data_IF_007855540959
#
_entry.id   IF_007855540959
#
_cell.length_a   1.000
_cell.length_b   1.000
_cell.length_c   1.000
_cell.angle_alpha   90.00
_cell.angle_beta   90.00
_cell.angle_gamma   90.00
#
_symmetry.space_group_name_H-M   'P 1'
#
loop_
_entity.id
_entity.type
_entity.pdbx_description
1 polymer ?
#
# COMPACT_ATOMS: atom_id res chain seq x y z
N UNK A 1 4.21 -25.21 -14.93
CA UNK A 1 4.95 -24.61 -13.86
C UNK A 1 4.52 -25.14 -12.59
N UNK A 2 6.26 -25.09 -12.16
CA UNK A 2 5.81 -26.10 -10.70
C UNK A 2 5.57 -25.15 -9.84
N UNK A 3 4.74 -25.76 -8.79
CA UNK A 3 4.43 -24.77 -7.61
C UNK A 3 5.91 -24.50 -6.57
N UNK A 4 5.88 -23.15 -6.49
CA UNK A 4 6.84 -22.58 -5.56
C UNK A 4 6.57 -23.66 -3.71
N UNK A 5 7.69 -24.08 -3.34
CA UNK A 5 7.84 -24.80 -2.25
C UNK A 5 7.13 -23.29 -0.81
N UNK A 6 6.11 -24.55 -0.37
CA UNK A 6 5.32 -23.71 0.94
C UNK A 6 6.69 -22.71 1.48
N UNK A 7 7.75 -22.94 1.61
CA UNK A 7 8.95 -22.19 2.52
C UNK A 7 9.14 -20.64 2.10
N UNK A 8 8.61 -20.80 0.91
CA UNK A 8 8.91 -19.27 0.01
C UNK A 8 7.62 -18.51 0.64
N UNK A 9 6.58 -19.16 0.87
CA UNK A 9 5.73 -18.08 1.40
C UNK A 9 5.68 -17.63 2.68
N UNK A 10 6.53 -16.49 3.04
CA UNK A 10 6.70 -15.87 4.17
C UNK A 10 5.38 -14.61 4.31
N UNK A 11 4.66 -14.35 3.69
CA UNK A 11 3.86 -13.59 4.28
C UNK A 11 2.92 -13.93 5.10
N UNK A 12 2.14 -15.29 4.54
CA UNK A 12 1.29 -16.01 5.34
C UNK A 12 1.24 -16.28 6.77
N UNK A 13 2.75 -16.73 7.23
CA UNK A 13 3.07 -17.03 8.70
C UNK A 13 3.32 -15.55 9.67
N UNK A 14 3.62 -14.48 8.82
CA UNK A 14 3.74 -12.93 9.45
C UNK A 14 2.65 -12.56 9.08
N UNK A 15 2.13 -12.95 8.70
CA UNK A 15 0.26 -12.17 8.72
C UNK A 15 -0.16 -12.96 10.08
N UNK A 16 0.02 -13.86 10.61
CA UNK A 16 -0.93 -14.25 11.49
C UNK A 16 -0.23 -14.12 13.16
N UNK A 17 0.57 -13.40 12.78
CA UNK A 17 1.73 -13.15 14.29
C UNK A 17 1.61 -11.25 13.92
N UNK A 18 1.17 -10.67 12.95
CA UNK A 18 1.60 -9.31 12.87
C UNK A 18 -0.48 -8.74 13.59
N UNK A 19 -1.63 -9.24 12.60
CA UNK A 19 -2.07 -8.86 13.38
C UNK A 19 -3.00 -7.73 12.49
N UNK A 20 -3.90 -6.93 12.81
CA UNK A 20 -4.25 -5.44 12.52
C UNK A 20 -3.58 -4.73 12.40
N UNK A 21 -3.23 -3.42 11.34
CA UNK A 21 -2.33 -2.94 10.87
C UNK A 21 -2.42 -1.78 10.54
N UNK A 22 -2.29 -0.10 10.96
CA UNK A 22 -3.03 0.92 10.60
C UNK A 22 -1.76 0.94 9.01
N UNK A 23 -0.89 1.19 9.00
CA UNK A 23 -0.07 1.29 7.55
C UNK A 23 0.90 0.29 7.31
N UNK A 24 0.96 -0.38 5.93
CA UNK A 24 1.44 -1.36 5.93
C UNK A 24 2.54 -0.76 4.05
N UNK A 25 4.07 -0.85 4.08
CA UNK A 25 5.03 -0.27 3.27
C UNK A 25 4.09 -1.88 2.02
N UNK A 26 4.42 -2.20 1.26
CA UNK A 26 3.69 -3.21 0.08
C UNK A 26 5.34 -4.04 -0.17
N UNK A 27 4.74 -5.02 0.17
CA UNK A 27 6.53 -6.55 0.16
C UNK A 27 6.53 -6.34 -1.51
N UNK A 28 8.12 -6.32 -1.54
CA UNK A 28 8.60 -6.61 -3.29
C UNK A 28 7.70 -5.38 -4.26
N UNK A 29 7.64 -4.30 -3.80
CA UNK A 29 7.04 -3.05 -4.76
C UNK A 29 5.89 -3.70 -5.24
N UNK A 30 5.19 -4.27 -3.89
CA UNK A 30 3.73 -4.72 -5.05
C UNK A 30 4.00 -5.75 -6.07
N UNK A 31 4.92 -6.70 -6.14
CA UNK A 31 4.88 -7.82 -7.92
C UNK A 31 4.45 -8.27 -7.30
N UNK A 32 4.13 -9.52 -8.08
CA UNK A 32 3.04 -10.42 -8.34
C UNK A 32 3.01 -11.72 -7.67
N UNK A 33 4.68 -11.67 -6.65
CA UNK A 33 4.95 -12.76 -5.52
C UNK A 33 4.23 -12.40 -4.51
N UNK A 34 3.89 -11.13 -4.26
CA UNK A 34 3.74 -10.40 -2.47
C UNK A 34 2.01 -9.72 -2.66
N UNK A 35 1.83 -9.70 -1.72
CA UNK A 35 0.57 -9.09 -1.40
C UNK A 35 -0.58 -9.99 -1.46
N UNK A 36 -0.25 -11.40 -0.77
CA UNK A 36 -1.03 -12.56 -0.76
C UNK A 36 -2.40 -12.13 -0.25
N UNK A 37 -3.47 -13.08 -0.75
CA UNK A 37 -4.79 -12.89 0.24
C UNK A 37 -4.70 -12.96 1.38
N UNK A 38 -3.76 -13.97 2.11
CA UNK A 38 -4.45 -13.92 3.59
C UNK A 38 -3.44 -13.00 4.29
N UNK A 39 -2.28 -12.46 3.75
CA UNK A 39 -1.78 -11.02 4.20
C UNK A 39 -2.73 -10.15 4.09
N UNK A 40 -2.79 -9.57 3.14
CA UNK A 40 -4.17 -9.08 3.34
C UNK A 40 -5.26 -8.83 3.72
N UNK A 41 -5.89 -10.12 4.31
CA UNK A 41 -6.94 -10.05 4.89
C UNK A 41 -6.70 -10.75 6.65
N UNK A 42 -5.33 -10.59 7.03
CA UNK A 42 -5.31 -10.65 8.09
C UNK A 42 -4.34 -9.15 8.48
N UNK A 43 -3.96 -8.47 7.94
CA UNK A 43 -3.42 -7.26 8.23
C UNK A 43 -4.11 -5.81 8.08
N UNK A 44 -5.34 -6.24 7.58
CA UNK A 44 -6.27 -5.12 7.48
C UNK A 44 -6.02 -3.86 7.16
N UNK A 45 -5.26 -3.42 6.66
CA UNK A 45 -4.42 -2.36 6.86
C UNK A 45 -5.49 -1.27 6.27
N UNK A 46 -5.53 0.32 6.96
CA UNK A 46 -6.18 1.04 6.55
C UNK A 46 -5.31 2.26 5.41
N UNK A 47 -3.97 1.76 5.02
CA UNK A 47 -3.29 2.53 3.90
C UNK A 47 -2.36 1.55 3.68
N UNK A 48 -1.99 1.63 2.44
CA UNK A 48 -0.68 0.90 1.90
C UNK A 48 0.00 1.58 1.26
N UNK A 49 1.58 1.60 1.21
CA UNK A 49 2.59 2.76 0.45
C UNK A 49 3.13 1.76 -0.53
N UNK A 50 3.17 2.04 -1.73
CA UNK A 50 3.79 0.94 -2.67
C UNK A 50 5.30 1.85 -3.00
N UNK A 51 6.58 1.30 -2.46
CA UNK A 51 7.69 1.91 -2.92
C UNK A 51 7.93 1.60 -4.38
N UNK A 52 7.43 2.52 -5.44
CA UNK A 52 7.91 1.49 -6.85
C UNK A 52 9.52 2.03 -7.27
N UNK A 53 9.61 1.00 -7.95
CA UNK A 53 11.86 0.76 -8.25
C UNK A 53 11.31 0.83 -9.64
N UNK A 54 10.10 0.05 -10.29
CA UNK A 54 10.33 0.14 -11.76
C UNK A 54 8.89 0.13 -12.44
N UNK A 55 8.88 0.71 -13.73
CA UNK A 55 7.34 0.68 -14.51
C UNK A 55 7.23 -0.28 -14.51
N UNK A 56 7.43 -2.09 -14.04
CA UNK A 56 6.24 -3.12 -13.68
C UNK A 56 5.83 -2.45 -12.03
N UNK A 57 6.31 -1.83 -11.21
CA UNK A 57 5.29 -2.14 -10.31
C UNK A 57 4.40 -0.63 -10.14
N UNK A 58 2.75 -1.28 -9.35
CA UNK A 58 2.53 -2.13 -8.70
C UNK A 58 2.23 -3.20 -9.65
N UNK A 59 2.37 -4.89 -9.60
CA UNK A 59 1.52 -5.39 -10.83
C UNK A 59 -0.44 -4.86 -10.66
N UNK A 60 -0.88 -5.92 -11.29
CA UNK A 60 -2.28 -5.32 -11.20
C UNK A 60 -2.75 -6.46 -10.00
N UNK A 61 -2.62 -7.72 -10.06
CA UNK A 61 -3.20 -8.54 -9.52
C UNK A 61 -2.83 -8.08 -7.36
N UNK A 62 -1.39 -7.89 -7.09
CA UNK A 62 -1.43 -7.23 -5.75
C UNK A 62 -1.91 -5.86 -5.64
N UNK A 63 -2.15 -5.06 -6.78
CA UNK A 63 -3.02 -3.91 -6.21
C UNK A 63 -4.23 -4.04 -6.46
N UNK A 64 -5.04 -4.64 -6.98
CA UNK A 64 -6.84 -5.50 -7.35
C UNK A 64 -6.73 -5.86 -5.56
N UNK A 65 -5.88 -7.22 -5.12
CA UNK A 65 -6.06 -7.51 -3.23
C UNK A 65 -5.90 -6.58 -2.72
N UNK A 66 -5.14 -5.54 -2.35
CA UNK A 66 -4.84 -4.33 -1.60
C UNK A 66 -6.29 -3.52 -1.69
N UNK A 67 -6.89 -3.30 -2.87
CA UNK A 67 -7.88 -2.53 -3.16
C UNK A 67 -9.45 -3.30 -2.81
N UNK A 68 -9.47 -5.17 -2.46
CA UNK A 68 -10.41 -5.67 -2.38
C UNK A 68 -11.45 -5.46 -1.21
N UNK A 69 -12.38 -5.24 -1.49
CA UNK A 69 -13.92 -5.26 -0.30
C UNK A 69 -13.90 -6.39 0.17
N UNK A 70 -13.60 -7.78 -0.82
CA UNK A 70 -13.94 -8.70 0.20
C UNK A 70 -13.21 -9.70 0.52
N UNK A 71 -11.95 -9.41 0.96
CA UNK A 71 -10.95 -9.77 1.58
C UNK A 71 -10.78 -8.93 2.87
N UNK A 72 -11.29 -8.12 3.33
CA UNK A 72 -12.29 -7.33 4.28
C UNK A 72 -12.80 -6.42 3.98
N UNK A 73 -13.61 -5.66 4.76
CA UNK A 73 -14.47 -4.80 4.79
C UNK A 73 -13.60 -3.33 5.64
N UNK A 74 -14.14 -2.25 4.91
CA UNK A 74 -13.03 -1.06 5.71
C UNK A 74 -12.80 0.09 4.25
N UNK A 75 -12.57 1.06 4.84
CA UNK A 75 -11.85 1.96 3.80
C UNK A 75 -10.49 1.78 3.95
N UNK A 76 -9.76 1.95 2.95
CA UNK A 76 -8.41 2.20 2.79
C UNK A 76 -7.94 2.62 1.57
N UNK A 77 -6.68 3.42 1.54
CA UNK A 77 -6.03 4.03 0.85
C UNK A 77 -4.87 3.51 0.16
N UNK A 78 -4.50 3.63 -1.12
CA UNK A 78 -3.21 3.09 -1.43
C UNK A 78 -2.19 4.60 -2.12
N UNK A 79 -1.14 4.09 -1.92
CA UNK A 79 -0.03 5.17 -2.00
C UNK A 79 0.97 4.85 -2.42
N UNK A 80 1.56 5.36 -3.85
CA UNK A 80 2.42 5.06 -4.38
C UNK A 80 3.69 6.07 -4.41
N UNK A 81 5.10 6.16 -4.20
CA UNK A 81 6.12 6.89 -4.26
C UNK A 81 6.58 6.20 -5.58
N UNK A 82 7.07 7.67 -6.41
CA UNK A 82 7.55 7.70 -7.56
C UNK A 82 6.76 6.94 -8.53
N UNK A 83 5.41 6.92 -8.60
CA UNK A 83 4.36 6.51 -9.83
C UNK A 83 4.31 7.46 -11.07
N UNK A 84 4.43 6.66 -12.54
CA UNK A 84 4.38 7.67 -13.57
C UNK A 84 3.59 7.26 -13.70
N UNK A 85 2.98 8.44 -14.98
CA UNK A 85 1.93 8.18 -15.28
C UNK A 85 1.44 6.77 -16.65
N UNK A 86 2.39 6.35 -17.23
CA UNK A 86 2.15 5.26 -17.73
C UNK A 86 2.49 4.06 -17.36
N UNK A 87 2.97 4.46 -15.84
CA UNK A 87 2.72 2.78 -15.45
C UNK A 87 1.20 2.93 -14.32
N UNK A 88 0.54 4.16 -13.87
CA UNK A 88 -0.75 4.53 -13.82
C UNK A 88 -1.51 3.85 -14.84
N UNK A 89 -1.29 4.12 -15.81
CA UNK A 89 -2.76 3.88 -17.28
C UNK A 89 -2.38 2.42 -17.17
N UNK A 90 -1.02 1.85 -17.25
CA UNK A 90 -1.14 0.46 -17.19
C UNK A 90 -2.33 -0.39 -16.46
N UNK A 91 -2.16 -0.19 -15.33
CA UNK A 91 -3.57 -0.17 -14.15
C UNK A 91 -4.57 -0.09 -14.40
N UNK A 92 -5.15 0.45 -15.01
CA UNK A 92 -6.70 0.41 -15.44
C UNK A 92 -7.14 1.41 -14.64
N UNK A 93 -8.76 1.06 -14.39
CA UNK A 93 -9.28 1.72 -13.22
C UNK A 93 -8.87 1.09 -11.73
N UNK A 94 -8.04 0.76 -11.60
CA UNK A 94 -7.58 0.64 -9.98
C UNK A 94 -6.10 1.21 -9.86
N UNK A 95 -5.45 1.69 -11.33
CA UNK A 95 -4.46 2.49 -11.28
C UNK A 95 -4.80 4.31 -10.84
N UNK A 96 -6.20 4.35 -11.18
CA UNK A 96 -6.90 5.50 -10.87
C UNK A 96 -7.49 5.88 -9.06
N UNK A 97 -7.17 4.99 -8.45
CA UNK A 97 -7.59 4.60 -6.83
C UNK A 97 -6.36 4.53 -6.15
N UNK A 98 -4.91 4.88 -6.94
CA UNK A 98 -4.19 5.63 -6.35
C UNK A 98 -3.65 6.73 -5.85
N UNK A 99 -3.46 7.08 -5.17
CA UNK A 99 -3.45 8.96 -4.58
C UNK A 99 -2.01 9.40 -5.33
N UNK A 100 -2.09 11.11 -5.41
CA UNK A 100 -1.09 11.24 -6.12
C UNK A 100 0.27 11.14 -5.88
N UNK A 101 0.70 10.65 -6.57
CA UNK A 101 2.46 10.24 -6.68
C UNK A 101 3.72 11.48 -5.57
N UNK A 102 4.17 10.76 -5.06
CA UNK A 102 5.45 11.45 -4.15
C UNK A 102 5.96 10.96 -3.05
N UNK A 103 6.79 11.68 -2.06
CA UNK A 103 6.78 11.02 -1.14
C UNK A 103 5.95 11.32 -0.05
N UNK A 104 5.90 10.25 0.16
CA UNK A 104 4.66 9.44 0.90
C UNK A 104 5.48 9.51 2.35
N UNK A 105 4.09 10.56 3.12
CA UNK A 105 5.05 10.49 5.30
C UNK A 105 3.68 10.09 5.80
N UNK A 106 4.22 9.30 6.61
CA UNK A 106 3.10 9.16 7.82
C UNK A 106 3.50 9.53 9.00
N UNK A 107 2.94 10.78 9.55
CA UNK A 107 2.71 11.43 10.88
C UNK A 107 1.59 10.54 11.56
N UNK A 108 2.45 9.85 12.56
CA UNK A 108 1.60 9.72 13.62
C UNK A 108 1.67 10.91 15.03
N UNK A 109 0.45 10.50 15.64
CA UNK A 109 0.06 11.24 16.48
C UNK A 109 1.06 10.77 18.26
N UNK A 110 1.08 11.80 19.04
CA UNK A 110 1.70 11.47 20.00
C UNK A 110 0.43 10.75 20.84
N UNK A 111 0.94 9.46 21.68
CA UNK A 111 -0.35 8.31 22.13
C UNK A 111 -0.24 7.06 21.18
N UNK A 112 -0.23 7.40 19.74
CA UNK A 112 -0.28 6.49 19.29
C UNK A 112 -1.80 6.10 18.60
N UNK A 113 -2.84 6.87 19.27
CA UNK A 113 -4.25 6.55 18.73
C UNK A 113 -4.68 6.78 17.60
N UNK A 114 -4.03 7.94 16.73
CA UNK A 114 -4.34 8.27 15.49
C UNK A 114 -3.16 8.70 14.89
N UNK A 115 -3.53 8.69 13.11
CA UNK A 115 -2.53 9.21 11.66
C UNK A 115 -2.63 10.09 10.89
N UNK A 116 -1.75 10.41 10.37
CA UNK A 116 -2.36 11.23 8.99
C UNK A 116 -0.99 10.61 8.07
N UNK A 117 -1.66 10.96 6.64
CA UNK A 117 -0.68 10.73 6.02
C UNK A 117 -0.44 11.76 4.85
N UNK A 118 0.35 12.32 4.20
CA UNK A 118 0.84 13.38 3.35
C UNK A 118 1.36 12.89 2.16
N UNK A 119 1.36 13.70 0.86
CA UNK A 119 1.58 13.17 -0.01
C UNK A 119 2.58 14.37 -0.16
N UNK A 120 3.98 14.83 -0.59
CA UNK A 120 4.64 15.78 -0.68
C UNK A 120 5.62 15.60 -2.47
N UNK A 121 4.95 16.50 -2.81
CA UNK A 121 5.89 16.75 -4.45
C UNK A 121 7.34 16.15 -3.80
N UNK A 122 8.05 15.60 -4.77
CA UNK A 122 9.37 14.85 -4.84
C UNK A 122 9.75 15.19 -6.43
N UNK A 123 9.16 16.42 -7.26
CA UNK A 123 10.12 17.28 -8.32
C UNK A 123 11.03 17.83 -8.08
N UNK A 124 10.63 18.68 -6.83
CA UNK A 124 11.82 19.79 -6.19
C UNK A 124 12.16 19.77 -4.65
N UNK A 125 12.54 20.85 -4.02
CA UNK A 125 13.13 21.02 -2.79
C UNK A 125 12.26 21.50 -2.05
N UNK A 126 11.04 21.97 -2.48
CA UNK A 126 9.92 22.89 -1.79
C UNK A 126 8.58 22.09 -1.29
N UNK A 127 8.81 20.65 -1.72
CA UNK A 127 8.42 19.69 -0.58
C UNK A 127 6.33 19.92 -0.63
N UNK A 128 6.25 20.68 -1.74
CA UNK A 128 4.85 21.57 -1.28
C UNK A 128 3.71 19.93 -1.00
N UNK A 129 2.74 19.83 -0.76
CA UNK A 129 1.47 19.04 0.10
C UNK A 129 0.99 19.23 -1.45
N UNK A 130 1.12 17.51 -1.84
CA UNK A 130 0.18 17.48 -3.07
C UNK A 130 -1.25 16.79 -2.75
N UNK A 131 -1.05 16.07 -1.64
CA UNK A 131 -2.09 15.46 -1.17
C UNK A 131 -2.06 15.18 0.81
N UNK A 132 -3.23 14.97 1.05
CA UNK A 132 -3.27 14.96 2.77
C UNK A 132 -4.58 14.01 2.72
N UNK A 133 -4.38 13.75 3.65
CA UNK A 133 -5.65 12.64 4.45
C UNK A 133 -6.01 13.56 5.88
N UNK A 134 -7.61 13.00 6.03
CA UNK A 134 -7.98 13.18 7.18
C UNK A 134 -7.28 12.66 8.17
N UNK A 135 -7.60 12.58 9.61
CA UNK A 135 -6.58 12.25 10.98
C UNK A 135 -7.59 10.98 10.71
N UNK A 136 -7.11 9.66 10.84
CA UNK A 136 -7.40 8.17 10.54
C UNK A 136 -7.23 8.07 11.65
N UNK A 137 -7.96 7.19 12.45
CA UNK A 137 -8.01 6.65 13.91
C UNK A 137 -7.06 5.25 13.65
N UNK A 138 -6.40 4.97 14.40
CA UNK A 138 -5.52 3.99 14.64
C UNK A 138 -6.06 2.69 15.17
N UNK A 139 -6.15 1.37 14.56
CA UNK A 139 -6.45 0.19 14.83
C UNK A 139 -6.53 -0.54 15.98
N UNK A 140 -5.09 0.01 16.76
CA UNK A 140 -4.97 -0.19 18.32
C UNK A 140 -5.77 0.36 19.04
#
# INVERSE_FOLDING_TARGET
>A
VEKAPEWFDIETPVATLLGETDVVVANHHAYSDAMCDTYISQVKAQAYVIPVWDYYHPQPAPLSRMLSQSLYAGERSVFAAGLVDINRSRLGEDGLKIKPAGHVVTRVYPGGEKFQIFVLNDRNEAYEILYKTGEIKSNN
#
